data_IF_380381641598
#
_entry.id   IF_380381641598
#
_cell.length_a   1.000
_cell.length_b   1.000
_cell.length_c   1.000
_cell.angle_alpha   90.00
_cell.angle_beta   90.00
_cell.angle_gamma   90.00
#
_symmetry.space_group_name_H-M   'P 1'
#
loop_
_entity.id
_entity.type
_entity.pdbx_description
1 polymer ?
#
# COMPACT_ATOMS: atom_id res chain seq x y z
N UNK A 1 7.23 15.08 -11.67
CA UNK A 1 7.58 14.58 -10.32
C UNK A 1 6.91 13.68 -10.10
N UNK A 2 7.62 12.61 -9.50
CA UNK A 2 7.16 11.29 -9.05
C UNK A 2 6.33 11.22 -7.65
N UNK A 3 4.75 11.00 -8.45
CA UNK A 3 3.92 10.65 -7.35
C UNK A 3 4.48 9.37 -6.37
N UNK A 4 5.10 8.92 -5.61
CA UNK A 4 5.36 7.82 -4.71
C UNK A 4 5.08 7.88 -3.57
N UNK A 5 4.34 6.85 -2.91
CA UNK A 5 3.93 6.88 -1.29
C UNK A 5 4.30 4.99 -0.91
N UNK A 6 4.37 5.38 0.32
CA UNK A 6 4.69 3.96 1.08
C UNK A 6 3.85 4.24 2.23
N UNK A 7 2.53 2.56 2.61
CA UNK A 7 1.66 2.45 3.14
C UNK A 7 2.41 1.85 4.16
N UNK A 8 2.75 2.74 5.20
CA UNK A 8 2.79 1.25 6.20
C UNK A 8 1.28 0.81 6.89
N UNK A 9 1.26 -0.68 7.57
CA UNK A 9 0.10 -1.18 8.05
C UNK A 9 -0.98 -1.29 6.71
N UNK A 10 -0.47 -1.11 5.61
CA UNK A 10 -1.47 -1.55 4.35
C UNK A 10 -1.81 -2.87 4.38
N UNK A 11 -3.16 -3.24 4.57
CA UNK A 11 -4.08 -4.06 4.84
C UNK A 11 -4.89 -5.04 3.39
N UNK A 12 -5.02 -5.71 3.44
CA UNK A 12 -5.79 -6.70 2.25
C UNK A 12 -7.39 -6.47 3.08
N UNK A 13 -7.61 -6.20 4.17
CA UNK A 13 -9.08 -5.91 4.66
C UNK A 13 -9.28 -4.70 3.91
N UNK A 14 -10.01 -4.39 3.23
CA UNK A 14 -10.93 -3.15 2.55
C UNK A 14 -11.62 -2.43 3.63
N UNK A 15 -12.31 -2.67 4.51
CA UNK A 15 -12.79 -2.04 6.01
C UNK A 15 -11.40 -1.59 6.82
N UNK A 16 -10.40 -1.89 6.05
CA UNK A 16 -9.27 -0.89 7.72
C UNK A 16 -8.29 0.26 6.70
N UNK A 17 -8.16 1.22 7.88
CA UNK A 17 -8.03 2.39 7.19
C UNK A 17 -6.89 1.99 5.95
N UNK A 18 -5.47 1.23 6.52
CA UNK A 18 -4.50 0.95 5.51
C UNK A 18 -4.55 1.09 3.86
N UNK A 19 -6.25 -0.07 4.26
CA UNK A 19 -6.53 -0.52 2.46
C UNK A 19 -6.87 0.57 1.72
N UNK A 20 -7.88 1.49 2.48
CA UNK A 20 -8.19 2.66 2.22
C UNK A 20 -7.49 3.54 1.54
N UNK A 21 -6.42 3.79 2.14
CA UNK A 21 -5.06 4.53 1.78
C UNK A 21 -4.67 4.38 0.35
N UNK A 22 -4.68 2.86 0.33
CA UNK A 22 -4.12 2.61 -0.81
C UNK A 22 -4.28 2.44 -2.12
N UNK A 23 -5.98 2.32 -1.78
CA UNK A 23 -6.96 2.56 -2.75
C UNK A 23 -6.92 4.13 -3.25
N UNK A 24 -7.20 5.05 -2.34
CA UNK A 24 -7.46 6.12 -2.59
C UNK A 24 -5.84 7.11 -3.39
N UNK A 25 -4.83 6.28 -3.15
CA UNK A 25 -3.57 7.15 -3.58
C UNK A 25 -3.28 6.43 -5.09
N UNK A 26 -4.02 5.03 -5.02
CA UNK A 26 -3.44 4.31 -6.17
C UNK A 26 -4.79 5.01 -7.24
N UNK A 27 -5.82 5.31 -6.99
CA UNK A 27 -6.96 5.92 -7.89
C UNK A 27 -6.08 7.43 -8.08
N UNK A 28 -5.57 7.84 -7.57
CA UNK A 28 -4.81 9.24 -7.50
C UNK A 28 -4.01 9.43 -8.57
N UNK A 29 -3.31 8.38 -8.98
CA UNK A 29 -2.20 7.97 -10.32
C UNK A 29 -0.94 7.72 -9.26
N UNK A 30 -0.79 7.96 -8.12
CA UNK A 30 0.06 7.48 -6.94
C UNK A 30 0.87 5.87 -7.75
N UNK A 31 2.45 6.00 -7.30
CA UNK A 31 2.78 4.84 -7.48
C UNK A 31 3.10 4.62 -5.71
N UNK A 32 2.55 3.53 -5.27
CA UNK A 32 1.87 3.20 -3.81
C UNK A 32 2.77 1.70 -3.92
N UNK A 33 3.73 1.73 -2.70
CA UNK A 33 4.47 0.47 -2.04
C UNK A 33 3.70 0.16 -0.45
N UNK A 34 2.77 -0.63 -0.98
CA UNK A 34 2.41 -1.37 0.29
C UNK A 34 2.98 -1.63 1.38
N UNK A 35 3.13 -1.72 2.61
CA UNK A 35 4.26 -2.42 3.57
C UNK A 35 3.89 -2.96 4.69
N UNK A 36 3.90 -4.21 4.51
CA UNK A 36 2.99 -5.17 5.41
C UNK A 36 3.77 -6.39 5.64
N UNK A 37 4.43 -7.18 6.72
CA UNK A 37 5.34 -8.18 6.67
C UNK A 37 3.90 -9.57 6.97
N UNK A 38 3.14 -9.13 7.17
CA UNK A 38 1.97 -10.30 7.33
C UNK A 38 1.07 -10.47 6.15
N UNK A 39 1.60 -9.89 4.82
CA UNK A 39 0.48 -9.84 3.87
C UNK A 39 1.46 -10.07 2.54
N UNK A 40 1.07 -11.02 1.67
CA UNK A 40 1.96 -11.08 0.26
C UNK A 40 1.50 -9.71 -0.92
N UNK A 41 0.08 -9.41 -0.61
CA UNK A 41 -0.26 -8.13 -1.78
C UNK A 41 -1.56 -7.82 -0.99
N UNK A 42 -1.86 -7.00 -1.48
CA UNK A 42 -2.82 -5.91 -1.42
C UNK A 42 -3.55 -5.12 -2.25
N UNK A 43 -4.86 -5.17 -3.03
CA UNK A 43 -5.24 -4.39 -3.92
C UNK A 43 -4.44 -4.94 -5.43
N UNK A 44 -3.99 -6.07 -5.77
CA UNK A 44 -3.23 -6.40 -6.70
C UNK A 44 -1.38 -5.87 -6.66
N UNK A 45 -1.04 -5.58 -5.61
CA UNK A 45 -0.13 -4.45 -5.36
C UNK A 45 1.20 -5.61 -4.66
N UNK A 46 2.13 -5.67 -4.31
CA UNK A 46 3.07 -6.90 -4.05
C UNK A 46 3.66 -5.64 -2.78
N UNK A 47 3.36 -6.39 -1.77
CA UNK A 47 4.10 -5.66 -0.22
C UNK A 47 5.30 -5.88 -0.12
N UNK A 48 5.75 -4.82 0.77
CA UNK A 48 7.35 -5.35 1.21
C UNK A 48 7.41 -5.29 2.84
N UNK A 49 8.11 -5.80 3.63
CA UNK A 49 8.25 -6.62 4.35
C UNK A 49 8.73 -5.34 5.67
N UNK A 50 9.41 -4.12 4.91
CA UNK A 50 9.79 -2.53 5.51
C UNK A 50 9.99 -1.83 4.63
N UNK A 51 10.30 -0.18 4.94
CA UNK A 51 10.19 1.00 4.31
C UNK A 51 11.72 0.55 3.75
N UNK A 52 12.43 0.59 4.72
CA UNK A 52 14.11 -0.24 3.87
C UNK A 52 14.13 -0.75 2.49
N UNK A 53 13.13 -1.60 2.51
CA UNK A 53 13.31 -2.68 1.26
C UNK A 53 13.74 -2.33 0.04
#
# INVERSE_FOLDING_TARGET
MNKTIAIVGASADRGKYGNKAVRAFKQGGWTVYPVNPSVLEVEGLKTYDSIAD
#
